data_IF_922523423647
#
_entry.id   IF_922523423647
#
_cell.length_a   1.000
_cell.length_b   1.000
_cell.length_c   1.000
_cell.angle_alpha   90.00
_cell.angle_beta   90.00
_cell.angle_gamma   90.00
#
_symmetry.space_group_name_H-M   'P 1'
#
loop_
_entity.id
_entity.type
_entity.pdbx_description
1 polymer ?
#
# COMPACT_ATOMS: atom_id res chain seq x y z
N UNK A 1 54.78 19.82 -27.70
CA UNK A 1 54.26 19.06 -26.50
C UNK A 1 54.01 17.42 -27.22
N UNK A 2 54.36 16.51 -26.87
CA UNK A 2 54.09 15.19 -26.97
C UNK A 2 52.58 14.23 -26.63
N UNK A 3 52.12 14.06 -27.40
CA UNK A 3 50.70 13.59 -27.37
C UNK A 3 51.02 12.73 -26.88
N UNK A 4 50.94 11.92 -25.56
CA UNK A 4 50.42 10.26 -25.06
C UNK A 4 49.14 10.08 -25.68
N UNK A 5 49.82 8.60 -26.88
CA UNK A 5 48.72 7.95 -26.81
C UNK A 5 47.92 6.92 -25.86
N UNK A 6 47.30 6.30 -26.16
CA UNK A 6 46.37 5.16 -25.46
C UNK A 6 47.03 3.66 -25.72
N UNK A 7 47.59 3.54 -24.49
CA UNK A 7 48.14 1.88 -25.08
C UNK A 7 46.94 1.51 -25.24
N UNK A 8 47.46 -0.11 -25.73
CA UNK A 8 45.93 -1.59 -26.08
C UNK A 8 45.36 -1.61 -24.83
N UNK A 9 46.55 -1.64 -23.98
CA UNK A 9 45.74 -2.33 -22.68
C UNK A 9 44.60 -1.67 -21.92
N UNK A 10 45.04 -0.34 -22.11
CA UNK A 10 44.07 0.79 -21.59
C UNK A 10 42.57 0.66 -22.28
N UNK A 11 42.63 0.28 -23.83
CA UNK A 11 41.36 0.49 -24.77
C UNK A 11 41.01 -0.62 -24.19
N UNK A 12 41.69 -2.35 -24.45
CA UNK A 12 40.99 -3.08 -24.34
C UNK A 12 40.33 -3.87 -22.65
N UNK A 13 40.43 -2.60 -21.82
CA UNK A 13 40.34 -3.02 -20.60
C UNK A 13 38.82 -1.80 -20.50
N UNK A 14 38.85 -0.60 -21.07
CA UNK A 14 37.76 0.25 -21.13
C UNK A 14 36.26 -1.12 -21.83
N UNK A 15 36.93 -1.37 -22.70
CA UNK A 15 35.90 -2.22 -23.90
C UNK A 15 35.59 -3.32 -22.64
N UNK A 16 36.24 -4.14 -21.78
CA UNK A 16 35.45 -4.67 -21.16
C UNK A 16 34.61 -4.53 -20.24
N UNK A 17 35.20 -2.99 -19.43
CA UNK A 17 34.37 -2.90 -18.49
C UNK A 17 32.67 -2.01 -19.18
N UNK A 18 32.82 -1.83 -20.55
CA UNK A 18 31.55 -0.87 -20.95
C UNK A 18 30.77 -2.45 -21.45
N UNK A 19 31.76 -3.27 -21.88
CA UNK A 19 31.03 -4.97 -22.44
C UNK A 19 30.31 -5.13 -20.58
N UNK A 20 30.65 -5.11 -20.03
CA UNK A 20 29.83 -5.82 -18.57
C UNK A 20 28.95 -4.45 -18.29
N UNK A 21 29.22 -3.72 -18.41
CA UNK A 21 27.86 -2.26 -17.97
C UNK A 21 26.81 -2.75 -18.81
N UNK A 22 27.05 -3.06 -20.14
CA UNK A 22 25.88 -2.79 -20.78
C UNK A 22 25.10 -4.37 -20.73
N UNK A 23 25.72 -5.19 -20.61
CA UNK A 23 25.05 -6.77 -20.68
C UNK A 23 24.04 -6.76 -19.14
N UNK A 24 24.41 -5.83 -18.31
CA UNK A 24 24.00 -5.92 -16.69
C UNK A 24 22.51 -4.58 -17.41
N UNK A 25 22.99 -3.27 -17.93
CA UNK A 25 21.77 -2.17 -17.20
C UNK A 25 21.25 -1.81 -18.58
N UNK A 26 21.41 -2.70 -19.94
CA UNK A 26 20.32 -2.50 -21.02
C UNK A 26 18.92 -2.81 -20.15
N UNK A 27 19.03 -4.79 -19.98
CA UNK A 27 18.18 -5.32 -20.02
C UNK A 27 17.33 -4.46 -19.00
N UNK A 28 17.99 -3.97 -17.72
CA UNK A 28 16.97 -3.16 -16.78
C UNK A 28 16.83 -1.89 -17.16
N UNK A 29 17.39 -1.12 -17.79
CA UNK A 29 16.71 -0.02 -18.44
C UNK A 29 15.48 -0.20 -19.64
N UNK A 30 15.09 -1.36 -20.32
CA UNK A 30 14.28 -1.31 -21.06
C UNK A 30 13.52 -2.17 -20.36
N UNK A 31 13.44 -2.96 -19.21
CA UNK A 31 12.37 -3.16 -18.20
C UNK A 31 11.98 -1.56 -17.70
N UNK A 32 12.23 -0.74 -17.24
CA UNK A 32 11.85 0.02 -16.76
C UNK A 32 11.01 1.65 -18.01
N UNK A 33 11.60 1.08 -19.36
CA UNK A 33 11.15 2.00 -20.46
C UNK A 33 9.49 1.50 -20.22
N UNK A 34 9.70 0.24 -20.15
CA UNK A 34 8.66 -0.41 -20.72
C UNK A 34 7.33 -0.53 -19.82
N UNK A 35 7.74 -0.61 -18.23
CA UNK A 35 7.36 -0.32 -16.98
C UNK A 35 6.05 1.40 -17.39
N UNK A 36 7.09 1.98 -17.84
CA UNK A 36 6.89 3.53 -17.38
C UNK A 36 5.96 3.95 -18.93
N UNK A 37 6.10 3.20 -20.10
CA UNK A 37 4.90 2.97 -20.85
C UNK A 37 4.01 2.47 -20.59
N UNK A 38 3.80 1.14 -20.15
CA UNK A 38 2.41 0.61 -19.52
C UNK A 38 1.81 1.47 -18.31
N UNK A 39 2.63 2.32 -17.59
CA UNK A 39 2.05 3.18 -16.58
C UNK A 39 0.96 4.23 -17.55
N UNK A 40 2.07 5.05 -18.42
CA UNK A 40 1.56 6.26 -19.14
C UNK A 40 -0.08 5.59 -19.23
N UNK A 41 0.47 4.47 -20.95
CA UNK A 41 -0.80 3.95 -21.26
C UNK A 41 -1.98 3.64 -20.31
N UNK A 42 -1.89 3.13 -19.06
CA UNK A 42 -2.98 2.74 -18.16
C UNK A 42 -3.68 4.08 -17.68
N UNK A 43 -2.89 4.96 -17.25
CA UNK A 43 -3.16 6.59 -16.60
C UNK A 43 -3.93 7.37 -17.75
N UNK A 44 -3.71 7.08 -18.71
CA UNK A 44 -4.38 7.98 -20.58
C UNK A 44 -5.58 7.28 -20.49
N UNK A 45 -5.74 5.63 -20.46
CA UNK A 45 -6.95 5.01 -20.60
C UNK A 45 -7.85 5.23 -19.06
N UNK A 46 -7.40 5.47 -17.86
CA UNK A 46 -8.19 6.04 -17.52
C UNK A 46 -8.80 7.17 -17.32
N UNK A 47 -7.69 8.12 -17.31
CA UNK A 47 -8.61 9.12 -18.16
C UNK A 47 -9.61 9.79 -19.17
N UNK A 48 -9.76 8.96 -20.27
CA UNK A 48 -10.38 8.39 -21.21
C UNK A 48 -11.90 7.91 -20.29
N UNK A 49 -11.85 6.90 -19.68
CA UNK A 49 -12.89 6.21 -18.77
C UNK A 49 -13.62 6.97 -17.79
N UNK A 50 -12.53 7.86 -17.54
CA UNK A 50 -13.48 9.40 -16.94
C UNK A 50 -14.20 10.54 -17.41
N UNK A 51 -13.13 10.56 -19.01
CA UNK A 51 -14.22 11.75 -19.98
C UNK A 51 -15.72 10.86 -20.06
N UNK A 52 -15.65 9.44 -20.47
CA UNK A 52 -16.62 9.21 -21.18
C UNK A 52 -17.74 8.75 -19.32
N UNK A 53 -17.33 8.53 -18.60
CA UNK A 53 -18.40 9.06 -17.29
C UNK A 53 -18.97 10.22 -16.92
N UNK A 54 -17.88 11.14 -17.33
CA UNK A 54 -17.92 12.40 -16.60
C UNK A 54 -19.40 13.08 -17.88
N UNK A 55 -18.64 13.06 -19.19
CA UNK A 55 -19.77 13.42 -20.21
C UNK A 55 -21.08 13.02 -20.69
N UNK A 56 -21.04 11.59 -20.42
CA UNK A 56 -22.40 10.71 -20.36
C UNK A 56 -23.37 11.37 -19.14
N UNK A 57 -22.91 11.89 -17.98
CA UNK A 57 -23.12 12.09 -16.69
C UNK A 57 -23.76 13.61 -17.08
N UNK A 58 -23.21 15.01 -18.12
CA UNK A 58 -23.60 16.12 -18.13
C UNK A 58 -24.18 16.06 -19.60
N UNK A 59 -24.47 14.95 -20.44
CA UNK A 59 -25.22 15.07 -21.60
C UNK A 59 -26.43 15.09 -21.35
N UNK A 60 -27.01 14.34 -19.55
CA UNK A 60 -28.39 14.24 -19.48
C UNK A 60 -28.80 15.91 -18.86
N UNK A 61 -27.67 16.22 -18.84
CA UNK A 61 -28.46 18.22 -18.56
C UNK A 61 -28.32 19.04 -19.42
N UNK A 62 -27.06 19.11 -20.20
CA UNK A 62 -27.56 19.94 -21.65
C UNK A 62 -26.03 19.94 -22.33
N UNK A 63 -25.86 18.42 -22.65
CA UNK A 63 -24.23 18.23 -23.63
C UNK A 63 -24.82 17.41 -24.45
N UNK A 64 -23.96 17.09 -25.57
CA UNK A 64 -23.64 16.34 -26.64
C UNK A 64 -24.15 15.36 -26.59
N UNK A 65 -25.45 14.74 -27.33
CA UNK A 65 -26.26 13.68 -26.99
C UNK A 65 -25.51 11.87 -27.52
N UNK A 66 -25.47 11.19 -26.39
CA UNK A 66 -24.75 10.01 -26.25
C UNK A 66 -26.01 8.89 -26.86
N UNK A 67 -25.41 8.01 -27.95
CA UNK A 67 -26.88 7.28 -27.91
C UNK A 67 -26.58 5.73 -27.29
N UNK A 68 -27.59 5.34 -26.86
CA UNK A 68 -27.49 4.34 -26.23
C UNK A 68 -27.71 3.01 -27.64
N UNK A 69 -26.73 1.71 -27.56
CA UNK A 69 -27.49 0.53 -28.20
C UNK A 69 -28.51 -0.16 -28.04
N UNK A 70 -28.75 -1.54 -28.79
CA UNK A 70 -30.09 -1.98 -28.00
C UNK A 70 -29.62 -2.84 -26.92
N UNK A 71 -28.99 -2.84 -26.64
CA UNK A 71 -28.57 -3.66 -25.37
C UNK A 71 -28.60 -2.73 -23.82
N UNK A 72 -28.93 -1.51 -23.88
CA UNK A 72 -28.87 -0.12 -23.29
C UNK A 72 -27.52 0.38 -22.80
N UNK A 73 -26.08 -0.50 -23.68
CA UNK A 73 -25.31 0.38 -23.25
C UNK A 73 -24.92 1.75 -24.19
N UNK A 74 -23.94 2.09 -24.09
CA UNK A 74 -22.97 3.15 -24.83
C UNK A 74 -21.80 2.36 -25.43
N UNK A 75 -21.63 2.15 -26.83
CA UNK A 75 -20.39 1.71 -26.99
C UNK A 75 -19.34 3.35 -27.91
N UNK A 76 -18.74 2.76 -27.43
CA UNK A 76 -17.56 4.04 -27.86
C UNK A 76 -16.05 3.03 -28.86
N UNK A 77 -16.27 3.55 -30.12
CA UNK A 77 -15.47 2.87 -30.82
C UNK A 77 -14.28 3.45 -31.47
N UNK A 78 -13.14 4.03 -30.97
CA UNK A 78 -11.84 4.36 -31.62
C UNK A 78 -11.20 4.25 -32.86
N UNK A 79 -11.26 3.14 -33.25
CA UNK A 79 -11.16 2.59 -34.47
C UNK A 79 -11.85 3.47 -35.36
N UNK A 80 -12.64 4.10 -35.74
CA UNK A 80 -13.91 4.71 -36.35
C UNK A 80 -14.46 5.72 -35.61
N UNK A 81 -13.37 6.71 -35.48
CA UNK A 81 -13.80 7.95 -33.79
C UNK A 81 -14.25 9.20 -35.04
N UNK A 82 -14.65 8.95 -36.56
CA UNK A 82 -15.67 9.45 -36.70
C UNK A 82 -17.15 9.60 -36.88
N UNK A 83 -17.61 8.32 -36.14
CA UNK A 83 -19.03 7.91 -36.04
C UNK A 83 -18.84 7.44 -34.64
N UNK A 84 -20.48 7.17 -34.44
CA UNK A 84 -21.51 6.96 -33.08
C UNK A 84 -20.71 8.00 -31.80
N UNK A 85 -20.88 7.22 -30.53
CA UNK A 85 -20.21 7.93 -29.63
C UNK A 85 -18.90 8.29 -29.72
N UNK A 86 -17.62 7.52 -30.25
CA UNK A 86 -16.32 8.45 -30.22
C UNK A 86 -16.16 9.92 -30.81
N UNK A 87 -16.93 10.13 -32.04
CA UNK A 87 -16.99 11.56 -32.91
C UNK A 87 -17.50 12.14 -32.15
N UNK A 88 -18.70 11.95 -30.63
CA UNK A 88 -19.09 13.50 -29.72
C UNK A 88 -18.00 13.34 -28.82
N UNK A 89 -17.39 12.02 -28.31
CA UNK A 89 -16.90 12.17 -27.14
C UNK A 89 -15.40 13.59 -27.35
N UNK A 90 -15.51 14.36 -26.29
CA UNK A 90 -14.22 15.45 -26.26
C UNK A 90 -13.57 14.75 -25.32
N UNK A 91 -12.26 14.42 -25.77
CA UNK A 91 -10.78 14.11 -25.19
C UNK A 91 -9.33 14.52 -25.85
N UNK A 92 -8.96 14.91 -25.20
CA UNK A 92 -7.34 15.20 -25.80
C UNK A 92 -6.54 13.56 -26.27
N UNK A 93 -5.63 14.09 -27.31
CA UNK A 93 -4.64 12.87 -28.32
C UNK A 93 -6.03 11.52 -28.34
N UNK A 94 -7.32 11.77 -28.70
CA UNK A 94 -7.95 11.05 -29.04
C UNK A 94 -7.70 10.21 -30.65
N UNK A 95 -6.52 10.75 -30.81
CA UNK A 95 -5.76 10.38 -32.32
C UNK A 95 -4.96 8.98 -32.08
N UNK A 96 -4.67 9.22 -30.94
CA UNK A 96 -3.84 8.04 -30.02
C UNK A 96 -4.33 6.82 -29.18
N UNK A 97 -5.64 6.63 -29.40
CA UNK A 97 -6.54 5.95 -28.66
C UNK A 97 -6.51 5.21 -29.56
N UNK A 98 -6.95 3.88 -29.65
CA UNK A 98 -7.64 2.54 -30.09
C UNK A 98 -8.39 1.64 -29.75
N UNK A 99 -9.07 0.71 -30.18
CA UNK A 99 -10.14 -0.31 -29.74
C UNK A 99 -11.42 0.62 -29.45
N UNK A 100 -11.89 -0.41 -28.41
CA UNK A 100 -13.63 0.00 -28.46
C UNK A 100 -13.82 -0.57 -27.08
N UNK A 101 -14.57 0.11 -26.27
CA UNK A 101 -15.23 0.28 -24.99
C UNK A 101 -16.44 0.34 -24.68
N UNK A 102 -17.57 -0.80 -24.06
CA UNK A 102 -18.80 -0.49 -23.72
C UNK A 102 -19.12 0.78 -22.30
N UNK A 103 -19.91 1.03 -22.32
CA UNK A 103 -19.96 1.51 -20.44
C UNK A 103 -21.98 1.28 -20.26
N UNK A 104 -21.76 0.36 -19.36
CA UNK A 104 -23.27 -0.20 -18.77
C UNK A 104 -23.08 -0.01 -17.35
N UNK A 105 -24.73 0.17 -16.88
CA UNK A 105 -25.20 0.27 -15.82
C UNK A 105 -23.99 0.77 -14.74
N UNK A 106 -23.28 1.80 -15.29
CA UNK A 106 -22.13 2.68 -14.41
C UNK A 106 -20.64 1.51 -14.46
N UNK A 107 -21.06 0.68 -15.17
CA UNK A 107 -19.46 -0.65 -15.50
C UNK A 107 -18.75 -0.66 -16.88
N UNK A 108 -17.82 -0.63 -17.26
CA UNK A 108 -17.33 -0.57 -17.98
C UNK A 108 -17.17 -1.97 -18.65
N UNK A 109 -17.45 -2.82 -19.93
CA UNK A 109 -17.31 -3.84 -20.55
C UNK A 109 -16.95 -3.76 -22.30
N UNK A 110 -16.35 -4.96 -22.26
CA UNK A 110 -15.49 -5.26 -23.63
C UNK A 110 -14.89 -4.10 -23.73
N UNK A 111 -13.63 -3.94 -23.10
CA UNK A 111 -12.38 -3.03 -23.30
C UNK A 111 -11.70 -3.65 -24.09
N UNK A 112 -10.83 -2.81 -24.96
CA UNK A 112 -10.10 -3.19 -25.26
C UNK A 112 -9.10 -2.14 -26.38
N UNK A 113 -9.64 -1.64 -25.69
CA UNK A 113 -8.71 0.41 -25.94
C UNK A 113 -7.06 0.05 -25.35
N UNK A 114 -6.56 0.95 -25.97
CA UNK A 114 -4.94 0.97 -26.37
C UNK A 114 -4.96 2.81 -26.38
N UNK A 115 -3.82 2.25 -26.03
CA UNK A 115 -3.10 3.97 -26.15
C UNK A 115 -1.85 3.87 -26.38
N UNK A 116 -1.43 5.26 -27.74
CA UNK A 116 0.05 4.51 -28.76
C UNK A 116 0.23 3.28 -28.85
N UNK A 117 -0.88 2.69 -29.58
CA UNK A 117 -0.58 1.08 -29.72
C UNK A 117 -0.41 0.33 -28.87
N UNK A 118 0.35 1.15 -27.84
CA UNK A 118 -0.14 0.10 -26.61
C UNK A 118 -1.10 -0.31 -25.71
N UNK A 119 -2.14 -1.63 -25.82
CA UNK A 119 -3.00 -1.74 -25.22
C UNK A 119 -2.32 -1.67 -23.62
N UNK A 120 -3.33 -1.26 -22.75
CA UNK A 120 -3.06 -1.86 -21.41
C UNK A 120 -3.58 -3.22 -22.02
N UNK A 121 -2.32 -4.11 -22.21
CA UNK A 121 -2.70 -5.50 -21.63
C UNK A 121 -3.80 -5.49 -20.41
N UNK A 122 -4.97 -5.60 -20.45
CA UNK A 122 -5.51 -6.62 -19.64
C UNK A 122 -4.64 -7.89 -20.05
N UNK A 123 -3.28 -8.11 -19.82
CA UNK A 123 -3.12 -9.51 -19.58
C UNK A 123 -3.68 -10.04 -18.40
N UNK A 124 -4.79 -10.57 -18.95
CA UNK A 124 -5.39 -11.70 -18.38
C UNK A 124 -4.68 -12.86 -17.49
N UNK A 125 -3.59 -12.45 -18.21
CA UNK A 125 -2.50 -13.29 -17.68
C UNK A 125 -1.35 -12.63 -16.42
N UNK A 126 -2.01 -11.22 -16.11
CA UNK A 126 -0.95 -10.28 -15.29
C UNK A 126 -2.17 -10.56 -14.32
N UNK A 127 -1.63 -11.66 -13.56
CA UNK A 127 -2.48 -11.85 -11.72
C UNK A 127 -2.35 -10.86 -11.02
N UNK A 128 -3.25 -10.26 -10.69
CA UNK A 128 -3.41 -8.58 -9.84
C UNK A 128 -2.92 -9.59 -8.34
N UNK A 129 -2.07 -8.42 -7.55
CA UNK A 129 -1.44 -8.61 -6.82
C UNK A 129 -1.78 -8.89 -5.47
N UNK A 130 -3.19 -8.17 -5.30
CA UNK A 130 -4.17 -8.39 -4.29
C UNK A 130 -5.34 -8.39 -4.84
N UNK A 131 -6.17 -9.25 -4.21
CA UNK A 131 -7.53 -9.85 -4.71
C UNK A 131 -8.52 -9.72 -3.44
N UNK A 132 -9.64 -8.77 -3.27
CA UNK A 132 -10.68 -8.82 -2.31
C UNK A 132 -10.44 -9.57 -1.63
N UNK A 133 -10.72 -9.63 -0.47
CA UNK A 133 -11.27 -11.06 0.47
C UNK A 133 -12.64 -11.52 0.16
N UNK A 134 -12.92 -12.96 0.33
CA UNK A 134 -13.68 -13.67 0.80
C UNK A 134 -14.51 -13.81 2.01
N UNK A 135 -13.64 -13.94 2.39
CA UNK A 135 -13.83 -13.56 4.46
C UNK A 135 -13.31 -13.09 5.16
N UNK A 136 -13.39 -12.60 5.88
CA UNK A 136 -12.76 -12.01 7.10
C UNK A 136 -12.49 -12.75 8.39
N UNK A 137 -11.52 -12.39 8.51
CA UNK A 137 -10.84 -13.04 10.05
C UNK A 137 -11.37 -12.69 11.40
N UNK A 138 -11.59 -13.19 12.40
CA UNK A 138 -12.30 -13.62 13.06
C UNK A 138 -12.12 -14.21 14.69
N UNK A 139 -11.99 -13.67 15.35
CA UNK A 139 -11.34 -14.41 16.79
C UNK A 139 -12.83 -13.98 18.16
N UNK A 140 -12.61 -15.29 18.41
CA UNK A 140 -13.69 -15.74 19.51
C UNK A 140 -13.28 -14.68 20.37
N UNK A 141 -13.74 -14.54 21.38
CA UNK A 141 -13.17 -13.76 22.78
C UNK A 141 -13.46 -14.06 24.06
N UNK A 142 -13.08 -15.47 24.52
CA UNK A 142 -13.41 -15.52 25.79
C UNK A 142 -12.50 -15.10 27.23
N UNK A 143 -13.21 -14.93 27.94
CA UNK A 143 -12.12 -14.82 29.25
C UNK A 143 -10.64 -14.89 29.40
N UNK A 144 -10.87 -16.19 29.26
CA UNK A 144 -9.89 -16.57 29.37
C UNK A 144 -7.96 -16.65 28.50
N UNK A 145 -8.43 -16.49 26.85
CA UNK A 145 -7.65 -15.86 25.59
C UNK A 145 -8.28 -14.52 25.19
N UNK A 146 -8.66 -13.70 26.00
CA UNK A 146 -9.01 -12.02 25.32
C UNK A 146 -7.70 -11.50 24.14
N UNK A 147 -7.95 -11.45 23.51
CA UNK A 147 -6.96 -10.04 22.84
C UNK A 147 -7.46 -8.85 23.39
N UNK A 148 -6.65 -8.03 23.17
CA UNK A 148 -6.19 -6.72 23.62
C UNK A 148 -7.83 -6.38 23.20
N UNK A 149 -7.91 -6.10 22.14
CA UNK A 149 -9.68 -6.26 21.59
C UNK A 149 -11.02 -6.36 22.38
N UNK A 150 -10.54 -7.89 22.52
CA UNK A 150 -12.06 -8.65 23.30
C UNK A 150 -12.08 -7.83 24.50
N UNK A 151 -11.81 -7.27 25.32
CA UNK A 151 -11.69 -6.43 26.61
C UNK A 151 -12.00 -5.62 26.48
N UNK A 152 -12.39 -4.49 25.30
CA UNK A 152 -13.03 -3.42 24.58
C UNK A 152 -13.98 -3.56 24.34
N UNK A 153 -14.59 -4.53 23.59
CA UNK A 153 -15.84 -4.79 23.08
C UNK A 153 -17.25 -5.24 23.87
N UNK A 154 -16.87 -5.02 25.06
CA UNK A 154 -18.06 -4.80 25.86
C UNK A 154 -18.00 -6.10 26.80
N UNK A 155 -16.83 -6.07 27.36
CA UNK A 155 -16.65 -7.20 28.26
C UNK A 155 -16.77 -6.27 29.55
N UNK A 156 -18.35 -6.81 30.57
CA UNK A 156 -18.51 -6.07 31.47
C UNK A 156 -17.51 -7.01 32.45
N UNK A 157 -17.27 -6.63 33.28
CA UNK A 157 -16.17 -6.78 34.75
C UNK A 157 -17.15 -7.75 35.63
N UNK A 158 -18.48 -8.33 35.61
CA UNK A 158 -19.50 -8.75 36.21
C UNK A 158 -19.45 -10.25 35.49
N UNK A 159 -18.70 -11.21 35.95
CA UNK A 159 -18.97 -12.49 35.97
C UNK A 159 -19.80 -13.04 34.94
N UNK A 160 -19.95 -12.81 33.52
CA UNK A 160 -21.01 -13.75 33.17
C UNK A 160 -20.37 -14.04 31.76
N UNK A 161 -20.11 -15.37 31.80
CA UNK A 161 -18.85 -15.60 30.11
C UNK A 161 -20.02 -15.44 29.31
N UNK A 162 -19.81 -14.40 28.20
CA UNK A 162 -19.99 -14.36 26.95
C UNK A 162 -19.32 -14.82 26.18
N UNK A 163 -19.30 -15.28 25.32
CA UNK A 163 -18.59 -15.33 24.05
C UNK A 163 -18.92 -14.46 23.27
N UNK A 164 -18.01 -13.19 22.73
CA UNK A 164 -18.58 -12.41 21.81
C UNK A 164 -17.50 -12.62 20.54
N UNK A 165 -17.84 -12.47 19.41
CA UNK A 165 -16.53 -12.47 17.99
C UNK A 165 -16.49 -11.58 17.97
N UNK A 166 -15.11 -11.06 17.07
CA UNK A 166 -14.59 -9.61 16.68
C UNK A 166 -14.53 -10.44 15.51
N UNK A 167 -14.80 -9.03 14.18
CA UNK A 167 -14.42 -9.39 13.23
C UNK A 167 -13.67 -8.17 12.80
N UNK A 168 -12.45 -8.44 11.98
CA UNK A 168 -10.98 -7.55 11.16
C UNK A 168 -11.48 -6.98 10.66
N UNK A 169 -11.48 -5.98 10.14
CA UNK A 169 -11.86 -5.30 8.56
C UNK A 169 -13.30 -5.61 7.80
N UNK A 170 -13.44 -5.16 6.65
CA UNK A 170 -14.70 -5.29 6.03
C UNK A 170 -14.15 -6.36 4.75
N UNK A 171 -15.73 -6.50 4.23
CA UNK A 171 -15.23 -6.91 2.62
C UNK A 171 -15.74 -5.79 1.94
N UNK A 172 -15.77 -4.85 2.09
CA UNK A 172 -15.58 -3.65 1.05
C UNK A 172 -16.84 -3.77 -0.25
N UNK A 173 -16.78 -2.82 -1.07
CA UNK A 173 -17.49 -2.98 -1.81
C UNK A 173 -16.56 -3.03 -3.17
N UNK A 174 -17.56 -3.61 -4.30
CA UNK A 174 -16.35 -3.65 -5.13
C UNK A 174 -16.17 -2.45 -6.66
N UNK A 175 -15.15 -1.93 -6.25
CA UNK A 175 -15.19 -0.83 -7.21
C UNK A 175 -14.69 0.02 -6.71
N UNK A 176 -14.47 0.29 -5.07
CA UNK A 176 -14.34 1.01 -3.88
C UNK A 176 -13.08 0.61 -3.44
N UNK A 177 -12.62 1.81 -2.30
CA UNK A 177 -11.62 1.26 -1.58
C UNK A 177 -11.91 1.72 -0.18
N UNK A 178 -11.98 1.08 0.94
CA UNK A 178 -12.19 1.82 1.92
C UNK A 178 -11.60 1.47 2.94
N UNK A 179 -11.63 2.42 4.03
CA UNK A 179 -10.09 1.95 5.03
C UNK A 179 -10.01 0.46 6.12
N UNK A 180 -10.03 -0.56 6.02
CA UNK A 180 -10.23 -1.87 6.74
C UNK A 180 -11.22 -2.33 5.26
N UNK A 181 -11.32 -2.16 4.24
CA UNK A 181 -10.98 -3.25 3.03
C UNK A 181 -10.41 -4.26 3.28
N UNK A 182 -10.60 -5.69 3.49
CA UNK A 182 -9.72 -6.94 3.50
C UNK A 182 -9.23 -7.47 2.30
N UNK A 183 -8.24 -7.50 2.08
CA UNK A 183 -7.92 -8.01 0.57
C UNK A 183 -6.50 -9.49 1.20
N UNK A 184 -6.43 -10.36 0.15
CA UNK A 184 -5.33 -11.62 0.04
C UNK A 184 -4.64 -11.07 -0.71
N UNK A 185 -3.05 -11.29 -1.23
CA UNK A 185 -2.47 -10.56 -1.80
C UNK A 185 -0.64 -11.79 -1.92
N UNK A 186 -1.03 -11.87 -2.85
CA UNK A 186 0.33 -12.92 -3.63
C UNK A 186 1.39 -11.81 -3.34
N UNK A 187 1.89 -11.97 -2.38
CA UNK A 187 3.09 -11.55 -2.09
C UNK A 187 4.46 -11.84 -2.00
N UNK A 188 4.62 -13.47 -2.26
CA UNK A 188 5.64 -14.23 -2.13
C UNK A 188 5.61 -14.51 -3.62
N UNK A 189 4.77 -14.33 -4.50
CA UNK A 189 4.54 -14.31 -6.28
C UNK A 189 4.47 -15.63 -6.35
N UNK A 190 3.89 -16.80 -5.44
CA UNK A 190 3.80 -18.20 -6.07
C UNK A 190 2.80 -18.48 -6.66
N UNK A 191 1.68 -17.35 -6.71
CA UNK A 191 0.31 -17.09 -7.45
C UNK A 191 -0.89 -17.93 -6.38
N UNK A 192 -0.59 -18.24 -5.33
CA UNK A 192 -1.83 -18.14 -4.25
C UNK A 192 -2.25 -17.09 -3.77
N UNK A 193 -3.23 -16.90 -3.42
CA UNK A 193 -3.36 -16.01 -2.44
C UNK A 193 -4.07 -17.22 -1.03
N UNK A 194 -3.68 -17.22 -0.15
CA UNK A 194 -3.39 -17.53 0.94
C UNK A 194 -3.87 -15.94 2.21
N UNK A 195 -5.00 -16.52 2.76
CA UNK A 195 -6.15 -15.58 3.51
C UNK A 195 -5.61 -15.71 4.82
N UNK A 196 -4.90 -17.00 5.30
CA UNK A 196 -3.73 -17.24 6.55
C UNK A 196 -2.65 -16.65 6.79
N UNK A 197 -2.26 -16.54 5.86
CA UNK A 197 -1.02 -15.42 5.80
C UNK A 197 -0.46 -14.67 4.98
N UNK A 198 -1.47 -13.86 3.92
CA UNK A 198 -1.34 -12.97 3.13
C UNK A 198 -2.65 -11.83 3.21
N UNK A 199 -3.35 -12.09 4.38
CA UNK A 199 -4.39 -10.95 4.47
C UNK A 199 -3.66 -9.62 4.62
N UNK A 200 -3.85 -8.80 4.12
CA UNK A 200 -3.77 -7.30 3.73
C UNK A 200 -5.29 -6.61 4.29
N UNK A 201 -5.15 -5.20 4.98
CA UNK A 201 -6.40 -4.27 5.06
C UNK A 201 -5.96 -2.87 4.31
N UNK A 202 -6.43 -2.50 3.73
CA UNK A 202 -6.49 -1.40 2.79
C UNK A 202 -6.19 0.03 3.96
N UNK A 203 -5.53 0.65 4.02
CA UNK A 203 -5.30 2.38 5.20
C UNK A 203 -5.99 3.02 4.69
N UNK A 204 -4.88 3.44 3.44
CA UNK A 204 -5.23 4.68 2.62
C UNK A 204 -4.85 4.91 1.15
N UNK A 205 -4.93 6.21 0.19
CA UNK A 205 -4.16 6.10 -0.72
C UNK A 205 -3.08 6.75 -0.46
N UNK A 206 -1.67 6.57 -0.81
CA UNK A 206 -0.61 7.21 -0.46
C UNK A 206 -0.54 8.17 -1.58
N UNK A 207 -1.32 8.06 -3.12
CA UNK A 207 -1.61 9.06 -4.22
C UNK A 207 -2.61 8.55 -5.47
N UNK A 208 -2.64 8.70 -5.95
CA UNK A 208 -3.72 8.52 -7.41
C UNK A 208 -3.31 7.04 -7.41
N UNK A 209 -2.67 6.53 -7.83
CA UNK A 209 -2.39 5.28 -8.23
C UNK A 209 -1.70 4.56 -7.32
N UNK A 210 -1.55 4.87 -6.16
CA UNK A 210 -0.59 3.46 -5.06
C UNK A 210 -1.58 3.59 -4.02
N UNK A 211 -1.91 2.16 -3.79
CA UNK A 211 -2.72 2.35 -2.46
C UNK A 211 -1.65 1.41 -1.37
N UNK A 212 -2.07 2.21 0.12
CA UNK A 212 -1.07 1.41 1.25
C UNK A 212 -2.17 0.52 1.88
N UNK A 213 -1.66 -0.54 2.05
CA UNK A 213 -2.20 -2.02 2.73
C UNK A 213 -1.22 -2.38 3.74
N UNK A 214 -1.81 -2.74 5.14
CA UNK A 214 -1.27 -2.86 6.29
C UNK A 214 -1.51 -4.37 6.56
N UNK A 215 -0.34 -5.46 6.68
CA UNK A 215 -0.77 -6.94 7.40
C UNK A 215 -1.61 -6.88 8.20
N UNK A 216 -1.99 -8.36 8.07
CA UNK A 216 -3.03 -8.72 9.58
C UNK A 216 -2.21 -8.84 10.78
N UNK A 217 -0.77 -9.12 10.19
CA UNK A 217 0.20 -9.64 11.80
C UNK A 217 1.16 -8.72 12.03
N UNK A 218 2.03 -9.22 12.81
CA UNK A 218 3.48 -8.61 13.14
C UNK A 218 4.30 -9.71 12.64
N UNK A 219 5.32 -9.31 12.24
CA UNK A 219 6.62 -10.06 11.80
C UNK A 219 7.94 -10.04 11.93
N UNK A 220 8.36 -11.19 12.09
CA UNK A 220 10.25 -11.69 12.63
C UNK A 220 10.66 -12.48 11.44
N UNK A 221 11.68 -10.95 11.31
CA UNK A 221 12.53 -11.66 10.10
C UNK A 221 11.60 -12.01 8.75
N UNK A 222 11.07 -11.12 8.63
CA UNK A 222 10.11 -11.60 7.21
C UNK A 222 8.74 -12.72 7.62
N UNK A 223 8.92 -13.25 8.66
CA UNK A 223 7.53 -14.17 9.11
C UNK A 223 6.79 -14.18 9.39
N UNK A 224 5.56 -13.82 9.39
CA UNK A 224 4.47 -13.89 10.16
C UNK A 224 4.80 -14.30 12.15
N UNK A 225 4.58 -13.48 13.01
CA UNK A 225 5.03 -13.40 14.46
C UNK A 225 3.69 -12.83 14.97
N UNK A 226 3.41 -13.49 15.56
CA UNK A 226 1.91 -13.16 16.95
C UNK A 226 2.82 -12.24 18.49
N UNK A 227 4.38 -13.32 18.14
CA UNK A 227 4.79 -13.79 19.98
C UNK A 227 6.34 -12.72 19.56
N UNK A 228 6.40 -11.86 18.88
CA UNK A 228 8.09 -11.28 18.94
C UNK A 228 7.63 -10.13 19.13
N UNK A 229 8.64 -9.58 20.12
CA UNK A 229 8.85 -8.51 20.33
C UNK A 229 10.11 -7.83 19.75
N UNK A 230 10.34 -6.14 19.38
CA UNK A 230 11.48 -5.49 18.78
C UNK A 230 11.09 -4.17 19.09
N UNK A 231 13.10 -3.85 19.38
CA UNK A 231 12.94 -2.03 19.52
C UNK A 231 12.33 -1.53 18.25
N UNK A 232 12.22 -0.21 18.15
CA UNK A 232 12.49 0.48 16.99
C UNK A 232 13.72 1.27 16.52
N UNK A 233 14.57 1.16 17.26
CA UNK A 233 15.59 1.50 17.28
C UNK A 233 16.18 0.96 18.52
N UNK A 234 17.73 0.06 18.93
CA UNK A 234 18.04 -0.38 19.92
C UNK A 234 19.46 0.47 20.19
N UNK A 235 19.78 1.26 19.86
CA UNK A 235 20.23 2.30 20.48
C UNK A 235 19.88 3.61 21.20
N UNK A 236 18.61 3.35 21.16
CA UNK A 236 17.67 4.43 21.98
C UNK A 236 17.45 6.20 21.36
N UNK A 237 17.43 6.09 20.16
CA UNK A 237 17.38 7.26 19.38
C UNK A 237 16.41 7.37 18.76
N UNK A 238 15.24 8.15 18.22
CA UNK A 238 14.16 8.22 17.62
C UNK A 238 14.46 8.64 16.29
N UNK A 239 15.14 9.48 16.15
CA UNK A 239 16.31 10.13 15.09
C UNK A 239 16.69 9.24 14.24
N UNK A 240 17.39 8.40 14.58
CA UNK A 240 17.96 7.32 13.11
C UNK A 240 16.73 6.66 12.43
N UNK A 241 15.24 6.73 12.52
CA UNK A 241 14.60 6.19 12.13
C UNK A 241 14.57 4.39 13.12
N UNK A 242 13.21 3.68 12.58
CA UNK A 242 13.01 2.17 13.06
C UNK A 242 13.99 1.33 12.50
N UNK A 243 15.56 1.42 12.70
CA UNK A 243 16.61 0.65 12.34
C UNK A 243 16.63 -0.96 12.56
N UNK A 244 16.32 -1.05 14.13
CA UNK A 244 15.80 -2.22 14.56
C UNK A 244 14.54 -2.72 13.94
N UNK A 245 13.55 -2.39 13.96
CA UNK A 245 12.48 -2.64 13.28
C UNK A 245 12.41 -2.94 11.96
N UNK A 246 13.20 -2.57 11.18
CA UNK A 246 13.11 -2.49 9.86
C UNK A 246 13.78 -3.83 9.55
N UNK A 247 15.45 -4.34 10.07
CA UNK A 247 15.46 -5.86 10.27
C UNK A 247 14.69 -6.99 10.11
N UNK A 248 13.12 -6.60 11.13
CA UNK A 248 12.02 -7.63 10.65
C UNK A 248 11.57 -7.53 9.84
N UNK A 249 11.44 -6.94 8.84
CA UNK A 249 10.49 -6.37 7.59
C UNK A 249 10.87 -7.72 6.29
N UNK A 250 9.85 -8.05 5.88
CA UNK A 250 10.17 -9.33 4.86
C UNK A 250 11.12 -8.35 3.64
N UNK A 251 12.33 -9.00 3.04
CA UNK A 251 12.99 -8.57 2.14
C UNK A 251 12.05 -8.93 0.80
N UNK A 252 12.76 -7.91 -0.37
CA UNK A 252 12.09 -7.91 -1.78
C UNK A 252 12.48 -9.75 -2.59
N UNK A 253 13.21 -10.31 -1.94
CA UNK A 253 13.19 -11.89 -1.86
C UNK A 253 12.06 -12.95 -1.09
N UNK A 254 11.66 -12.26 -0.10
CA UNK A 254 10.74 -13.05 0.67
C UNK A 254 9.28 -12.51 -0.19
N UNK A 255 8.80 -11.40 -0.23
CA UNK A 255 7.78 -11.03 -0.48
C UNK A 255 8.15 -9.97 -2.13
N UNK A 256 8.49 -10.79 -3.28
CA UNK A 256 9.03 -10.78 -4.59
C UNK A 256 8.08 -9.89 -5.66
N UNK A 257 6.77 -9.95 -5.15
CA UNK A 257 5.65 -9.17 -5.81
C UNK A 257 5.35 -7.89 -5.17
N UNK A 258 6.13 -7.85 -4.21
CA UNK A 258 6.04 -5.92 -3.42
C UNK A 258 7.40 -5.33 -3.73
N UNK A 259 7.34 -3.78 -4.06
CA UNK A 259 8.33 -3.19 -3.93
C UNK A 259 7.77 -1.77 -3.17
N UNK A 260 8.71 -1.25 -2.49
CA UNK A 260 8.35 0.46 -2.34
C UNK A 260 8.75 1.39 -3.38
N UNK A 261 7.80 2.15 -3.34
CA UNK A 261 8.11 3.47 -4.58
C UNK A 261 9.30 4.04 -4.42
N UNK A 262 9.21 4.36 -2.87
CA UNK A 262 10.61 5.26 -2.29
C UNK A 262 10.94 4.61 -1.18
N UNK A 263 12.53 3.47 -1.19
CA UNK A 263 12.81 3.11 -0.21
C UNK A 263 13.94 3.90 0.76
N UNK A 264 14.04 4.94 0.57
CA UNK A 264 15.15 6.17 1.39
C UNK A 264 13.72 6.93 1.73
N UNK A 265 13.64 7.48 2.94
CA UNK A 265 12.78 8.30 3.65
C UNK A 265 13.23 9.33 4.82
N UNK A 266 12.95 10.73 4.51
CA UNK A 266 13.03 11.15 5.51
C UNK A 266 12.20 11.16 6.92
N UNK A 267 12.96 11.14 8.10
CA UNK A 267 12.17 11.20 9.47
C UNK A 267 11.88 12.05 9.49
N UNK A 268 10.21 12.56 9.75
CA UNK A 268 8.93 12.92 9.78
C UNK A 268 8.51 12.57 10.79
N UNK A 269 8.01 13.71 11.72
CA UNK A 269 8.04 13.64 13.07
C UNK A 269 6.02 13.83 13.14
N UNK A 270 5.14 13.00 14.32
CA UNK A 270 3.95 13.31 13.82
C UNK A 270 2.93 14.52 13.49
N UNK A 271 4.42 15.84 13.71
CA UNK A 271 3.39 17.02 12.90
C UNK A 271 4.54 17.31 12.01
N UNK A 272 4.61 16.58 10.91
CA UNK A 272 5.33 16.46 9.65
C UNK A 272 7.03 17.27 9.43
N UNK A 273 7.54 17.75 10.23
CA UNK A 273 8.45 18.39 10.48
C UNK A 273 9.77 17.37 10.87
N UNK A 274 10.93 17.85 10.61
CA UNK A 274 12.23 16.69 11.05
C UNK A 274 12.20 16.85 12.31
N UNK A 275 12.74 15.93 12.96
CA UNK A 275 13.00 15.44 14.24
C UNK A 275 14.44 15.96 14.86
N UNK A 276 14.64 17.32 15.59
CA UNK A 276 15.82 17.41 15.71
C UNK A 276 16.07 17.14 17.06
N UNK A 277 17.02 17.10 17.03
CA UNK A 277 18.83 16.88 18.74
C UNK A 277 19.63 17.79 18.01
N UNK A 278 19.85 19.04 18.96
CA UNK A 278 20.96 19.38 19.22
C UNK A 278 21.14 20.51 18.64
N UNK A 279 20.09 20.81 17.42
CA UNK A 279 20.40 21.63 16.15
C UNK A 279 21.00 20.75 14.80
N UNK A 280 21.11 18.93 15.11
CA UNK A 280 21.42 18.45 14.30
C UNK A 280 19.81 17.83 13.18
N UNK A 281 20.02 18.20 12.05
CA UNK A 281 18.87 17.41 11.24
C UNK A 281 19.19 16.04 11.04
N UNK A 282 18.13 15.01 11.56
CA UNK A 282 18.52 13.57 11.03
C UNK A 282 18.59 13.37 9.65
N UNK A 283 19.34 12.43 9.57
CA UNK A 283 19.88 12.01 8.05
C UNK A 283 18.78 10.96 7.88
N UNK A 284 18.45 10.91 6.66
CA UNK A 284 17.31 9.93 5.60
C UNK A 284 17.14 8.73 6.40
N UNK A 285 16.85 8.13 6.48
CA UNK A 285 16.97 6.33 6.71
C UNK A 285 16.61 5.91 5.25
N UNK A 286 16.40 4.15 5.63
CA UNK A 286 16.47 3.54 3.63
C UNK A 286 15.64 2.00 4.82
N UNK A 287 14.69 1.93 3.97
CA UNK A 287 14.43 0.15 3.53
C UNK A 287 14.22 -0.65 2.28
N UNK A 288 15.90 -0.05 2.45
CA UNK A 288 16.68 -0.32 0.76
C UNK A 288 16.80 -2.21 0.85
N UNK A 289 16.11 -2.97 -0.23
CA UNK A 289 16.11 -4.57 0.22
C UNK A 289 14.97 -4.87 1.03
N UNK A 290 13.96 -4.35 1.38
CA UNK A 290 12.73 -5.00 1.75
C UNK A 290 11.44 -4.52 1.09
N UNK A 291 10.54 -5.24 1.06
CA UNK A 291 9.23 -5.23 0.41
C UNK A 291 8.47 -4.27 0.91
N UNK A 292 8.50 -4.09 2.30
CA UNK A 292 7.61 -3.56 3.06
C UNK A 292 8.29 -2.24 4.34
N UNK A 293 7.02 -1.64 4.55
CA UNK A 293 7.41 -0.51 5.40
C UNK A 293 6.92 -0.76 6.87
N UNK A 294 6.90 0.68 7.57
CA UNK A 294 5.89 0.77 8.52
C UNK A 294 4.81 1.95 8.45
N UNK A 295 4.07 1.69 9.08
CA UNK A 295 2.72 2.75 8.70
C UNK A 295 3.47 4.40 9.26
N UNK A 296 3.17 5.43 8.71
CA UNK A 296 2.87 6.25 9.03
C UNK A 296 1.48 7.23 10.00
N UNK A 297 1.99 8.19 10.94
CA UNK A 297 0.43 8.39 11.78
C UNK A 297 -0.17 9.17 10.97
N UNK A 298 0.76 9.63 9.49
CA UNK A 298 -0.21 10.84 8.57
C UNK A 298 -1.26 9.70 7.59
N UNK A 299 -0.59 8.63 7.15
CA UNK A 299 -1.40 7.40 6.98
C UNK A 299 -2.34 6.86 7.54
N UNK A 300 -2.42 7.22 8.95
CA UNK A 300 -3.39 6.42 10.26
C UNK A 300 -4.17 7.69 10.13
N UNK A 301 -4.50 8.97 9.96
CA UNK A 301 -5.00 10.00 10.59
C UNK A 301 -6.03 10.13 8.74
N UNK A 302 -5.54 9.74 7.89
CA UNK A 302 -6.18 9.67 6.76
C UNK A 302 -7.04 8.28 7.19
N UNK A 303 -6.76 7.18 7.12
CA UNK A 303 -7.34 5.85 7.01
C UNK A 303 -8.70 6.14 8.00
N UNK A 304 -8.68 6.83 9.37
CA UNK A 304 -9.72 7.17 10.37
C UNK A 304 -9.93 8.55 10.39
N UNK A 305 -9.69 9.51 9.07
CA UNK A 305 -10.48 10.62 9.30
C UNK A 305 -9.75 11.72 10.78
N UNK A 306 -8.85 10.91 11.66
CA UNK A 306 -8.93 11.68 12.89
C UNK A 306 -8.01 12.40 12.61
N UNK A 307 -8.07 13.50 12.74
CA UNK A 307 -7.23 14.59 13.04
C UNK A 307 -5.94 14.86 14.36
N UNK A 308 -6.67 14.86 15.23
CA UNK A 308 -6.00 14.55 16.67
C UNK A 308 -5.15 13.53 16.77
N UNK A 309 -5.25 12.32 16.35
CA UNK A 309 -4.01 11.18 16.18
C UNK A 309 -2.76 11.99 16.10
N UNK A 310 -1.43 11.46 17.14
CA UNK A 310 -1.52 10.98 18.12
C UNK A 310 -2.28 11.43 19.38
N UNK A 311 -3.37 10.67 19.86
CA UNK A 311 -4.00 10.92 21.55
C UNK A 311 -3.97 9.82 22.45
N UNK A 312 -3.63 10.48 23.66
CA UNK A 312 -3.73 9.69 24.62
C UNK A 312 -5.36 9.20 25.46
N UNK A 313 -6.64 9.42 24.44
CA UNK A 313 -7.73 9.10 24.84
C UNK A 313 -8.59 7.72 24.00
N UNK A 314 -8.61 6.62 25.56
CA UNK A 314 -8.98 5.20 24.90
C UNK A 314 -9.93 5.45 24.16
N UNK A 315 -10.39 4.14 23.11
CA UNK A 315 -11.37 3.73 22.44
C UNK A 315 -11.50 4.67 20.96
N UNK A 316 -10.19 5.39 20.43
CA UNK A 316 -10.26 6.40 19.66
C UNK A 316 -10.08 5.43 18.23
N UNK A 317 -9.25 4.23 18.56
CA UNK A 317 -9.61 3.33 17.00
C UNK A 317 -11.12 2.12 17.48
N UNK A 318 -11.72 2.40 18.11
CA UNK A 318 -12.63 0.98 18.66
C UNK A 318 -13.10 0.72 17.19
N UNK A 319 -13.49 1.35 15.74
CA UNK A 319 -13.88 1.01 14.92
C UNK A 319 -13.16 1.02 13.49
N UNK A 320 -11.54 1.11 13.97
CA UNK A 320 -10.77 0.20 13.04
C UNK A 320 -10.16 -1.41 13.48
N UNK A 321 -11.07 -2.02 13.90
CA UNK A 321 -10.74 -3.41 14.40
C UNK A 321 -9.83 -4.25 13.68
N UNK A 322 -8.90 -3.82 12.10
CA UNK A 322 -8.61 -4.32 11.34
C UNK A 322 -6.55 -3.77 12.17
N UNK A 323 -6.57 -2.98 12.96
CA UNK A 323 -5.53 -2.61 13.31
C UNK A 323 -5.23 -3.17 14.83
N UNK A 324 -6.55 -3.87 14.96
CA UNK A 324 -5.91 -4.50 16.57
C UNK A 324 -5.72 -5.94 16.38
N UNK A 325 -6.12 -6.86 15.28
CA UNK A 325 -5.88 -8.07 14.94
C UNK A 325 -4.46 -7.95 15.09
N UNK A 326 -4.23 -9.71 15.96
CA UNK A 326 -2.91 -10.02 16.54
C UNK A 326 -2.74 -9.22 17.60
N UNK A 327 -3.33 -8.22 18.42
CA UNK A 327 -2.46 -7.71 18.95
C UNK A 327 -3.08 -8.38 20.23
N UNK A 328 -2.23 -8.11 21.58
CA UNK A 328 -2.73 -8.99 22.80
C UNK A 328 -2.18 -8.11 24.24
N UNK A 329 -3.71 -8.41 25.09
CA UNK A 329 -4.05 -7.71 26.44
C UNK A 329 -2.40 -8.28 27.10
N UNK A 330 -1.81 -6.69 27.51
CA UNK A 330 -0.62 -6.91 28.09
C UNK A 330 -0.10 -8.13 28.96
N UNK A 331 0.41 -9.07 28.44
CA UNK A 331 0.65 -10.01 28.74
C UNK A 331 2.32 -10.89 28.24
N UNK A 332 3.17 -10.94 28.92
CA UNK A 332 4.73 -11.21 28.98
C UNK A 332 5.46 -11.99 27.81
N UNK A 333 4.45 -12.16 26.32
CA UNK A 333 5.29 -12.80 25.09
C UNK A 333 4.71 -12.39 24.49
N UNK A 334 3.69 -11.23 23.95
CA UNK A 334 3.11 -11.43 22.79
C UNK A 334 3.01 -9.86 22.84
N UNK A 335 3.13 -9.08 21.68
CA UNK A 335 3.16 -7.47 21.42
C UNK A 335 1.22 -6.89 21.78
N UNK A 336 1.48 -6.44 22.37
CA UNK A 336 0.10 -6.00 22.56
C UNK A 336 -0.07 -4.42 21.89
N UNK A 337 1.35 -4.21 20.96
CA UNK A 337 0.97 -2.94 20.16
C UNK A 337 2.06 -3.00 18.90
N UNK A 338 2.57 -2.22 18.04
CA UNK A 338 2.66 -2.26 17.16
C UNK A 338 3.70 -1.10 16.53
N UNK A 339 4.91 -0.49 15.81
CA UNK A 339 5.28 0.38 15.84
C UNK A 339 5.01 0.85 14.59
N UNK A 340 4.80 2.33 14.96
CA UNK A 340 4.25 3.55 13.87
C UNK A 340 6.35 3.83 13.00
N UNK A 341 5.62 4.53 11.91
CA UNK A 341 7.19 4.68 11.19
C UNK A 341 7.39 5.90 12.25
N UNK A 342 6.41 6.76 12.54
CA UNK A 342 6.52 8.28 12.86
C UNK A 342 7.22 8.28 14.59
N UNK A 343 8.41 9.18 14.24
CA UNK A 343 9.04 9.52 15.71
C UNK A 343 8.34 10.84 16.55
N UNK A 344 8.38 10.69 17.36
CA UNK A 344 7.90 11.84 18.51
C UNK A 344 9.08 13.12 18.39
N UNK A 345 7.92 14.17 18.47
CA UNK A 345 8.60 15.21 18.10
C UNK A 345 9.50 16.25 18.92
N UNK A 346 9.05 15.80 20.60
CA UNK A 346 9.06 16.56 21.80
C UNK A 346 10.56 15.89 22.60
N UNK A 347 10.93 14.43 22.53
CA UNK A 347 10.98 13.44 22.62
C UNK A 347 12.22 12.36 21.94
N UNK A 348 13.20 12.82 22.29
CA UNK A 348 14.30 11.64 20.74
C UNK A 348 14.40 10.17 21.44
N UNK A 349 14.06 9.98 22.67
CA UNK A 349 13.99 8.53 22.91
C UNK A 349 12.61 7.70 22.70
N UNK A 350 11.56 8.29 22.26
CA UNK A 350 10.22 7.84 22.02
C UNK A 350 9.85 8.17 20.63
N UNK A 351 9.12 7.07 19.96
CA UNK A 351 8.30 7.31 19.23
C UNK A 351 6.83 6.41 19.37
N UNK A 352 6.19 6.85 17.78
CA UNK A 352 4.37 6.90 18.27
C UNK A 352 4.42 4.85 17.96
N UNK A 353 3.31 4.28 18.81
CA UNK A 353 2.62 2.67 18.47
C UNK A 353 1.59 3.02 18.59
N UNK A 354 1.17 1.56 17.82
CA UNK A 354 -0.51 1.78 17.91
C UNK A 354 -1.04 0.79 19.01
N UNK A 355 -1.61 0.65 20.15
CA UNK A 355 -1.80 -0.03 20.80
C UNK A 355 -3.41 -1.21 21.16
N UNK A 356 -3.49 -1.82 20.99
CA UNK A 356 -4.75 -3.10 21.58
C UNK A 356 -5.36 -3.14 22.06
N UNK A 357 -4.92 -2.77 23.45
CA UNK A 357 -5.07 -2.98 24.95
C UNK A 357 -5.91 -1.51 25.06
N UNK A 358 -5.50 -0.13 24.86
CA UNK A 358 -6.35 0.76 24.93
C UNK A 358 -6.93 1.00 23.56
N UNK A 359 -6.44 0.82 22.42
CA UNK A 359 -7.00 0.88 20.99
C UNK A 359 -7.00 2.54 21.03
N UNK A 360 -5.74 2.93 21.02
CA UNK A 360 -4.89 4.28 20.84
C UNK A 360 -3.94 4.42 20.20
N UNK A 361 -2.98 5.38 19.74
CA UNK A 361 -1.82 5.53 19.44
C UNK A 361 -1.17 6.46 20.27
N UNK A 362 -0.06 5.47 21.05
CA UNK A 362 1.14 6.43 22.06
C UNK A 362 1.93 6.43 21.56
N UNK A 363 2.89 7.22 22.45
CA UNK A 363 4.32 6.63 22.70
C UNK A 363 4.68 6.03 23.28
N UNK A 364 6.24 5.24 22.69
CA UNK A 364 7.43 4.32 23.67
C UNK A 364 8.43 4.96 23.55
N UNK A 365 9.11 4.01 24.97
CA UNK A 365 10.58 4.08 24.69
C UNK A 365 11.14 3.17 23.40
N UNK A 366 12.13 4.14 22.24
CA UNK A 366 12.52 3.55 20.99
C UNK A 366 13.37 2.32 21.28
N UNK A 367 14.14 1.90 22.18
CA UNK A 367 15.01 0.92 22.47
C UNK A 367 13.88 -0.38 23.81
N UNK A 368 12.58 -0.17 23.82
CA UNK A 368 11.84 -0.67 24.46
C UNK A 368 11.36 -2.32 23.30
N UNK A 369 11.44 -3.51 24.13
CA UNK A 369 11.69 -4.71 23.48
C UNK A 369 10.28 -5.55 24.55
N UNK A 370 9.73 -4.80 25.03
CA UNK A 370 8.71 -5.57 25.89
C UNK A 370 6.81 -5.84 25.25
N UNK A 371 6.82 -4.62 24.03
CA UNK A 371 5.71 -4.51 24.28
C UNK A 371 5.23 -4.50 22.25
N UNK A 372 6.47 -4.39 21.76
CA UNK A 372 6.04 -3.60 20.59
C UNK A 372 6.49 -4.78 19.33
N UNK A 373 5.63 -4.79 18.59
CA UNK A 373 6.17 -5.88 17.34
C UNK A 373 6.30 -4.61 16.29
N UNK A 374 6.56 -5.37 15.02
CA UNK A 374 6.83 -5.18 13.83
C UNK A 374 5.52 -5.12 12.78
N UNK A 375 5.00 -3.93 12.31
CA UNK A 375 3.63 -4.84 11.42
C UNK A 375 3.83 -3.97 10.14
N UNK A 376 3.87 -4.92 9.07
CA UNK A 376 4.30 -4.61 7.48
C UNK A 376 3.47 -4.02 6.96
N UNK A 377 3.55 -2.60 6.42
CA UNK A 377 2.86 -2.08 4.96
C UNK A 377 3.77 -2.06 3.31
N UNK A 378 2.83 -2.57 2.83
CA UNK A 378 2.92 -2.30 1.22
C UNK A 378 2.60 -1.34 0.46
N UNK A 379 3.12 -0.99 -0.24
CA UNK A 379 2.92 0.14 -2.14
C UNK A 379 2.23 -0.96 -3.09
N UNK A 380 1.12 -0.90 -3.62
CA UNK A 380 0.49 -0.98 -4.42
C UNK A 380 0.04 -0.56 -5.35
N UNK A 381 0.35 -0.75 -6.64
CA UNK A 381 -0.50 -0.12 -7.97
C UNK A 381 -2.06 -0.46 -7.50
N UNK A 382 -2.85 0.42 -7.73
CA UNK A 382 -4.55 0.22 -7.68
C UNK A 382 -5.18 -0.32 -9.02
N UNK A 383 -4.29 -0.45 -9.88
CA UNK A 383 -4.63 -1.03 -10.97
C UNK A 383 -3.84 -2.54 -10.81
N UNK A 384 -3.53 -3.17 -9.88
CA UNK A 384 -2.71 -4.06 -9.38
C UNK A 384 -3.64 -5.24 -8.12
N UNK A 385 -4.63 -4.25 -7.96
CA UNK A 385 -5.91 -4.94 -7.18
C UNK A 385 -6.78 -5.18 -7.98
N UNK A 386 -7.58 -5.86 -7.26
CA UNK A 386 -9.26 -6.53 -7.85
C UNK A 386 -10.11 -6.07 -6.82
N UNK A 387 -10.57 -5.08 -6.94
CA UNK A 387 -11.21 -4.42 -5.84
C UNK A 387 -12.76 -3.87 -6.23
#
# INVERSE_FOLDING_TARGET
MKKKGFTLIELLAVIVILGIITVIAVPKVLDIINKSKESASSSSIKLVKDAIKTQIAASDLTGPVFTKETDGCYLFDFDNQESGNSKVLEIKNKDKISGSIKYCNNTFNDDTLKFDGNSISKDDTKKSICKRATTLHTEECTWDNASSYCSGAGYTTSGSKGTSTITYGNLGTTGTLSSGDAFDCDVNGDGVYDSGTERFYYVSDMNDTIAVLIYYNNVSNGTPSSNTLYAYDSSGENWHGPVTAIAQLPTTKEWSNTSLTNSTRSILNENGGNTTRGGTTPSDFSYAGYAARLLTIQELRIATGKTNIPTSLYGELDNYTYLMENTKFSNSNAPCAWWLETPRSDYTGNTWGVYGDSRLVFHNTVSDNDYLGVRPVIEVLKTDINY
#
